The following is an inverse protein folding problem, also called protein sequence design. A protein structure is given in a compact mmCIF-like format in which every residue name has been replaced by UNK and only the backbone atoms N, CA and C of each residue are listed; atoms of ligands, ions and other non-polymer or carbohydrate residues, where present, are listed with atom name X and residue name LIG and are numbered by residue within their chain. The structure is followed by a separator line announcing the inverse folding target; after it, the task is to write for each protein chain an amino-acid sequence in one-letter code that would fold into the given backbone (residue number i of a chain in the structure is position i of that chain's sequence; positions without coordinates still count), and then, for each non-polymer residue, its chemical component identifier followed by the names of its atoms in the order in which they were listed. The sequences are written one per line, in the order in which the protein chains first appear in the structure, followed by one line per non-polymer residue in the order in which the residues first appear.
data_IF_410070154838
#
_entry.id   IF_410070154838
#
_cell.length_a   1.000
_cell.length_b   1.000
_cell.length_c   1.000
_cell.angle_alpha   90.00
_cell.angle_beta   90.00
_cell.angle_gamma   90.00
#
_symmetry.space_group_name_H-M   'P 1'
#
loop_
_entity.id
_entity.type
_entity.pdbx_description
1 polymer ?
#
# COMPACT_ATOMS: atom_id res chain seq x y z
N UNK A 1 -2.45 -5.62 14.49
CA UNK A 1 -2.74 -5.13 13.38
C UNK A 1 -2.37 -3.68 12.92
N UNK A 2 -1.39 -3.46 12.08
CA UNK A 2 -0.52 -2.21 11.88
C UNK A 2 -1.21 -1.47 10.42
N UNK A 3 -1.63 -0.40 10.59
CA UNK A 3 -2.05 0.16 9.20
C UNK A 3 -0.70 1.07 9.05
N UNK A 4 -0.65 1.04 8.02
CA UNK A 4 0.24 2.33 7.55
C UNK A 4 -0.53 3.42 6.93
N UNK A 5 -0.66 4.91 7.20
CA UNK A 5 -1.09 6.06 6.09
C UNK A 5 0.02 6.56 5.89
N UNK A 6 0.72 6.63 4.92
CA UNK A 6 1.83 7.53 4.02
C UNK A 6 1.29 8.18 2.60
N UNK A 7 1.46 9.56 2.57
CA UNK A 7 1.14 10.38 1.18
C UNK A 7 1.51 9.36 -0.18
N UNK A 8 3.03 9.71 0.01
CA UNK A 8 3.82 8.69 -1.26
C UNK A 8 3.02 7.40 -1.52
N UNK A 9 2.74 6.70 -0.25
CA UNK A 9 1.72 5.42 -1.07
C UNK A 9 0.87 5.29 -1.53
N UNK A 10 -0.36 6.31 -0.76
CA UNK A 10 -1.69 6.26 -1.25
C UNK A 10 -2.18 6.98 -2.48
N UNK A 11 -0.78 8.13 -2.52
CA UNK A 11 -1.02 8.90 -4.41
C UNK A 11 -0.89 7.88 -4.94
N UNK A 12 0.65 7.29 -4.96
CA UNK A 12 0.94 6.42 -6.31
C UNK A 12 -0.01 5.23 -6.52
N UNK A 13 -0.79 4.22 -5.18
CA UNK A 13 -1.74 3.82 -5.31
C UNK A 13 -2.81 3.84 -6.46
N UNK A 14 -3.37 5.08 -6.07
CA UNK A 14 -4.48 5.62 -6.14
C UNK A 14 -4.07 6.26 -7.83
N UNK A 15 -2.74 6.87 -8.17
CA UNK A 15 -2.69 6.87 -9.83
C UNK A 15 -2.22 5.59 -10.77
N UNK A 16 -1.82 4.83 -10.03
CA UNK A 16 -1.89 3.42 -10.47
C UNK A 16 -3.76 2.79 -10.80
N UNK A 17 -4.40 2.87 -9.95
CA UNK A 17 -5.67 2.43 -9.97
C UNK A 17 -6.35 3.21 -11.23
N UNK A 18 -6.30 4.28 -11.03
CA UNK A 18 -6.96 5.68 -11.98
C UNK A 18 -6.79 5.19 -13.43
N UNK A 19 -5.25 4.85 -13.77
CA UNK A 19 -4.95 4.36 -14.56
C UNK A 19 -6.14 2.65 -14.91
N UNK A 20 -6.24 2.53 -14.58
CA UNK A 20 -7.38 0.86 -14.71
C UNK A 20 -8.72 1.01 -14.78
N UNK A 21 -9.46 2.48 -14.26
CA UNK A 21 -10.50 2.73 -14.19
C UNK A 21 -11.08 3.25 -15.42
N UNK A 22 -10.32 3.91 -16.43
CA UNK A 22 -10.62 4.40 -17.77
C UNK A 22 -12.32 4.36 -18.14
N UNK A 23 -12.21 2.69 -18.01
CA UNK A 23 -13.65 1.99 -19.00
C UNK A 23 -13.95 1.40 -18.02
N UNK A 24 -13.97 2.06 -16.50
CA UNK A 24 -15.41 0.94 -15.71
C UNK A 24 -16.54 1.98 -15.41
N UNK A 25 -17.09 1.52 -15.03
CA UNK A 25 -18.14 2.42 -13.85
C UNK A 25 -17.73 2.60 -12.56
N UNK A 26 -16.71 2.33 -11.94
CA UNK A 26 -16.31 2.49 -10.62
C UNK A 26 -15.40 4.05 -10.97
N UNK A 27 -15.75 4.70 -9.62
CA UNK A 27 -15.14 5.99 -9.06
C UNK A 27 -13.99 5.83 -8.59
N UNK A 28 -12.74 6.20 -8.28
CA UNK A 28 -11.85 6.24 -7.53
C UNK A 28 -11.79 6.70 -6.27
N UNK A 29 -12.60 7.29 -5.61
CA UNK A 29 -13.26 8.41 -4.84
C UNK A 29 -14.10 7.15 -4.18
N UNK A 30 -14.57 6.18 -4.34
CA UNK A 30 -14.96 5.35 -3.65
C UNK A 30 -14.28 3.85 -3.27
N UNK A 31 -13.44 3.71 -3.44
CA UNK A 31 -12.44 2.51 -3.51
C UNK A 31 -11.10 3.06 -2.14
N UNK A 32 -11.81 2.47 -1.22
CA UNK A 32 -10.49 2.56 0.16
C UNK A 32 -9.43 1.52 -0.04
N UNK A 33 -8.05 2.22 0.09
CA UNK A 33 -6.99 1.32 0.02
C UNK A 33 -6.80 1.70 1.87
N UNK A 34 -5.78 0.21 2.82
CA UNK A 34 -5.69 0.41 3.53
C UNK A 34 -4.57 -0.55 3.06
N UNK A 35 -3.21 0.13 3.91
CA UNK A 35 -1.85 -0.71 4.23
C UNK A 35 -1.27 -1.47 5.28
N UNK A 36 -1.31 -2.57 5.19
CA UNK A 36 -1.03 -2.83 6.73
C UNK A 36 0.63 -3.37 6.50
N UNK A 37 1.20 -2.86 7.83
CA UNK A 37 2.46 -3.66 8.28
C UNK A 37 2.72 -4.94 8.16
N UNK A 38 3.11 -5.62 7.08
CA UNK A 38 3.29 -7.20 7.05
C UNK A 38 4.07 -7.30 6.31
N UNK A 39 5.04 -8.49 6.09
CA UNK A 39 5.87 -8.77 5.21
C UNK A 39 5.87 -9.86 4.50
N UNK A 40 4.21 -10.45 4.39
CA UNK A 40 3.66 -11.42 3.64
C UNK A 40 3.14 -10.92 2.28
N UNK A 41 3.46 -11.31 1.26
CA UNK A 41 2.92 -10.79 0.18
C UNK A 41 1.17 -11.46 0.38
N UNK A 42 0.68 -10.12 -0.05
CA UNK A 42 -1.02 -10.55 -0.11
C UNK A 42 -1.72 -8.97 -0.31
N UNK A 43 -2.75 -8.90 -1.13
CA UNK A 43 -3.52 -8.17 -0.76
C UNK A 43 -5.32 -8.82 -1.15
N UNK A 44 -6.61 -8.02 -0.42
CA UNK A 44 -7.61 -8.74 -0.82
C UNK A 44 -8.37 -7.70 -0.23
N UNK A 45 -10.12 -7.83 -0.80
CA UNK A 45 -10.96 -6.73 -1.07
C UNK A 45 -12.13 -7.38 0.49
N UNK A 46 -12.99 -6.56 0.70
CA UNK A 46 -13.39 -7.08 1.64
C UNK A 46 -15.15 -5.61 1.61
N UNK A 47 -16.07 -6.15 1.65
CA UNK A 47 -17.25 -5.55 2.10
C UNK A 47 -16.92 -3.56 1.70
N UNK A 48 -17.95 -2.87 0.87
CA UNK A 48 -17.73 -1.86 0.40
C UNK A 48 -15.94 -1.35 0.09
N UNK A 49 -16.33 -1.76 -1.16
CA UNK A 49 -14.88 -1.27 -1.98
C UNK A 49 -13.56 -1.42 -1.30
N UNK A 50 -13.39 -1.90 0.01
CA UNK A 50 -12.22 -1.68 0.38
C UNK A 50 -11.11 -2.28 0.40
N UNK A 51 -10.06 -2.07 0.00
CA UNK A 51 -8.74 -2.95 -0.41
C UNK A 51 -7.58 -2.95 0.58
N UNK A 52 -7.48 -3.90 0.94
CA UNK A 52 -6.09 -3.97 2.07
C UNK A 52 -5.08 -5.20 0.92
N UNK A 53 -3.71 -4.30 1.27
CA UNK A 53 -2.63 -4.22 0.77
C UNK A 53 -1.26 -4.71 2.00
N UNK A 54 -0.72 -5.87 2.21
CA UNK A 54 0.61 -5.71 3.12
C UNK A 54 1.61 -5.01 2.31
N UNK A 55 1.97 -4.26 3.15
CA UNK A 55 3.90 -4.18 2.43
C UNK A 55 4.31 -4.59 1.82
N UNK A 56 4.15 -6.37 2.41
CA UNK A 56 4.70 -6.92 1.33
C UNK A 56 5.01 -7.53 -0.08
N UNK A 57 3.69 -7.28 -0.61
CA UNK A 57 3.53 -6.93 -1.78
C UNK A 57 4.34 -6.14 -2.51
N UNK A 58 4.39 -4.43 -1.85
CA UNK A 58 5.29 -3.60 -2.71
C UNK A 58 6.53 -4.07 -2.65
N UNK A 59 7.27 -4.04 -1.14
CA UNK A 59 8.30 -4.73 -0.84
C UNK A 59 9.06 -5.20 -2.22
N UNK A 60 7.97 -6.35 -2.24
CA UNK A 60 8.67 -7.80 -2.76
C UNK A 60 8.05 -8.00 -4.33
N UNK A 61 7.78 -6.95 -4.81
CA UNK A 61 7.54 -6.19 -6.33
C UNK A 61 8.58 -6.25 -7.02
N UNK A 62 9.02 -6.98 -7.93
CA UNK A 62 10.12 -5.88 -9.02
C UNK A 62 9.87 -5.21 -9.79
N UNK A 63 8.70 -4.98 -10.14
CA UNK A 63 8.04 -3.92 -11.48
C UNK A 63 6.46 -3.51 -10.62
N UNK A 64 6.45 -2.46 -10.87
CA UNK A 64 5.21 -1.55 -10.39
C UNK A 64 4.41 -2.55 -10.98
N UNK A 65 4.36 -2.89 -11.81
CA UNK A 65 3.24 -3.27 -12.76
C UNK A 65 2.98 -4.80 -12.25
N UNK A 66 3.46 -5.13 -11.48
CA UNK A 66 2.79 -6.46 -10.56
C UNK A 66 2.37 -6.30 -9.97
N UNK A 67 2.14 -4.65 -8.67
CA UNK A 67 1.59 -4.23 -8.07
C UNK A 67 0.41 -3.76 -8.82
N UNK A 68 0.21 -3.07 -9.75
CA UNK A 68 -0.54 -2.73 -10.56
C UNK A 68 -1.52 -3.86 -11.06
N UNK A 69 -0.95 -4.90 -11.51
CA UNK A 69 -1.81 -5.91 -11.75
C UNK A 69 -2.45 -6.94 -10.70
N UNK A 70 -2.04 -7.30 -9.64
CA UNK A 70 -2.66 -7.12 -8.41
C UNK A 70 -3.76 -6.59 -8.27
N UNK A 71 -3.72 -5.03 -8.00
CA UNK A 71 -4.83 -4.17 -7.74
C UNK A 71 -5.83 -4.09 -8.92
N UNK A 72 -5.34 -4.74 -10.05
CA UNK A 72 -6.37 -4.65 -11.44
C UNK A 72 -7.23 -6.04 -11.03
N UNK A 73 -6.53 -7.34 -10.45
CA UNK A 73 -7.49 -8.68 -9.98
C UNK A 73 -8.35 -8.30 -8.69
N UNK A 74 -8.11 -7.55 -7.17
CA UNK A 74 -8.94 -7.07 -6.34
C UNK A 74 -9.62 -5.99 -7.07
N UNK A 75 -9.52 -5.54 -8.08
CA UNK A 75 -10.95 -4.65 -8.55
C UNK A 75 -11.48 -5.58 -9.39
N UNK A 76 -11.21 -6.47 -9.96
CA UNK A 76 -12.20 -7.29 -10.86
C UNK A 76 -13.08 -8.21 -9.95
N UNK A 77 -12.52 -8.43 -8.57
CA UNK A 77 -13.30 -9.02 -7.39
C UNK A 77 -14.14 -8.12 -6.79
N UNK A 78 -14.09 -6.83 -6.92
CA UNK A 78 -15.17 -5.34 -7.02
C UNK A 78 -16.55 -5.29 -7.85
N UNK A 79 -15.50 -5.20 -9.66
CA UNK A 79 -16.79 -5.38 -10.74
C UNK A 79 -17.33 -6.52 -10.62
N UNK A 80 -16.69 -7.99 -10.33
CA UNK A 80 -17.33 -9.23 -10.05
C UNK A 80 -18.48 -9.58 -9.28
N UNK A 81 -18.65 -8.49 -8.06
CA UNK A 81 -19.82 -8.72 -7.59
C UNK A 81 -19.38 -9.92 -5.78
N UNK A 82 -18.11 -10.55 -6.25
CA UNK A 82 -17.50 -11.82 -5.57
C UNK A 82 -17.71 -11.42 -4.23
N UNK A 83 -17.46 -10.38 -3.49
CA UNK A 83 -17.55 -9.63 -2.29
C UNK A 83 -18.80 -10.11 -1.45
N UNK A 84 -19.53 -9.72 -2.19
CA UNK A 84 -21.74 -9.98 -1.75
C UNK A 84 -21.71 -11.37 -1.88
N UNK A 85 -21.35 -12.37 -2.71
CA UNK A 85 -21.57 -13.56 -2.55
C UNK A 85 -20.87 -14.43 -0.78
N UNK A 86 -19.65 -14.07 -0.69
CA UNK A 86 -18.78 -14.49 0.37
C UNK A 86 -19.70 -13.53 1.98
N UNK A 87 -20.61 -12.35 1.93
CA UNK A 87 -21.23 -11.97 2.99
C UNK A 87 -22.19 -13.26 3.20
N UNK A 88 -23.07 -13.56 2.01
CA UNK A 88 -24.52 -14.09 1.78
C UNK A 88 -23.83 -15.88 2.73
N UNK A 89 -22.47 -15.89 1.72
CA UNK A 89 -21.83 -17.46 2.41
C UNK A 89 -22.04 -17.35 3.87
N UNK A 90 -20.99 -16.68 4.15
CA UNK A 90 -20.99 -16.21 5.96
C UNK A 90 -21.98 -16.46 6.56
N UNK A 91 -22.90 -15.75 6.09
CA UNK A 91 -24.34 -15.73 7.46
C UNK A 91 -25.06 -17.24 7.13
N UNK A 92 -24.83 -18.34 6.43
CA UNK A 92 -24.52 -19.27 6.24
C UNK A 92 -23.65 -20.52 6.70
N UNK A 93 -22.46 -19.88 7.47
CA UNK A 93 -21.48 -20.45 8.05
C UNK A 93 -21.39 -19.97 9.64
N UNK A 94 -22.77 -19.76 10.28
CA UNK A 94 -22.37 -19.33 11.87
C UNK A 94 -21.97 -20.23 12.89
N UNK A 95 -21.68 -21.86 11.98
CA UNK A 95 -21.44 -23.14 12.73
C UNK A 95 -19.70 -23.25 13.01
N UNK A 96 -19.60 -22.63 11.63
CA UNK A 96 -17.89 -22.92 11.43
C UNK A 96 -16.97 -21.73 12.32
N UNK A 97 -16.35 -21.62 12.97
CA UNK A 97 -15.41 -20.03 13.43
C UNK A 97 -14.21 -19.53 11.80
N UNK A 98 -14.75 -18.29 11.80
CA UNK A 98 -14.60 -17.30 10.86
C UNK A 98 -13.10 -17.22 11.16
N UNK A 99 -11.92 -16.78 10.18
CA UNK A 99 -11.21 -16.50 10.66
C UNK A 99 -11.14 -15.30 11.47
N UNK A 100 -10.64 -15.60 12.81
CA UNK A 100 -10.98 -14.43 13.85
C UNK A 100 -9.86 -12.89 13.89
N UNK A 101 -8.74 -13.02 12.72
CA UNK A 101 -8.47 -12.13 12.08
C UNK A 101 -9.60 -11.12 11.46
N UNK A 102 -10.38 -11.89 10.31
CA UNK A 102 -11.02 -11.20 9.61
C UNK A 102 -13.00 -10.45 10.30
N UNK A 103 -12.96 -11.31 11.46
CA UNK A 103 -14.07 -10.47 12.19
C UNK A 103 -12.81 -9.62 13.00
N UNK A 104 -11.79 -9.17 13.75
CA UNK A 104 -10.86 -8.11 13.97
C UNK A 104 -11.05 -7.15 12.72
N UNK A 105 -11.03 -7.10 11.74
CA UNK A 105 -10.90 -5.78 11.16
C UNK A 105 -12.52 -5.88 10.32
N UNK A 106 -13.24 -6.68 10.52
CA UNK A 106 -14.64 -6.14 10.29
C UNK A 106 -15.46 -5.47 11.62
N UNK A 107 -14.63 -5.67 12.62
CA UNK A 107 -15.15 -5.33 13.84
C UNK A 107 -14.59 -3.61 14.78
N UNK A 108 -13.58 -3.77 13.61
CA UNK A 108 -12.61 -1.96 13.84
C UNK A 108 -13.97 -0.76 13.08
N UNK A 109 -14.42 -1.62 12.02
CA UNK A 109 -15.76 -0.77 11.07
C UNK A 109 -16.24 -0.53 11.33
N UNK A 110 -17.08 -1.44 12.43
CA UNK A 110 -18.45 -1.33 13.26
C UNK A 110 -18.58 -0.80 14.24
N UNK A 111 -17.19 0.01 14.91
CA UNK A 111 -17.07 0.97 15.87
C UNK A 111 -16.75 0.24 17.55
N UNK A 112 -16.78 -1.17 17.04
CA UNK A 112 -16.12 -1.65 18.48
C UNK A 112 -14.65 -2.36 18.58
N UNK A 113 -14.14 -1.18 19.06
CA UNK A 113 -12.79 -1.74 18.73
C UNK A 113 -12.06 -2.80 19.78
N UNK A 114 -12.87 -3.17 21.28
CA UNK A 114 -12.96 -3.39 22.11
C UNK A 114 -13.07 -5.56 21.97
N UNK A 115 -14.14 -5.90 20.79
CA UNK A 115 -14.34 -6.78 20.40
C UNK A 115 -13.18 -7.34 19.24
N UNK A 116 -12.69 -6.48 18.89
CA UNK A 116 -11.67 -6.70 17.35
C UNK A 116 -10.59 -6.69 18.46
N UNK A 117 -9.71 -6.09 19.13
CA UNK A 117 -8.64 -6.62 19.63
C UNK A 117 -8.53 -8.22 20.60
N UNK A 118 -9.98 -8.95 21.09
CA UNK A 118 -10.29 -9.53 21.66
C UNK A 118 -9.87 -10.78 20.87
N UNK A 119 -10.57 -10.85 19.30
CA UNK A 119 -10.68 -11.76 18.56
C UNK A 119 -9.66 -11.81 17.63
N UNK A 120 -8.49 -10.96 17.41
CA UNK A 120 -7.26 -10.94 16.79
C UNK A 120 -6.56 -11.91 17.37
N UNK A 121 -6.75 -11.71 19.60
CA UNK A 121 -5.72 -12.27 20.56
C UNK A 121 -6.44 -14.24 20.09
N UNK A 122 -7.41 -14.26 19.84
CA UNK A 122 -7.96 -16.03 19.86
C UNK A 122 -7.51 -16.42 18.59
N UNK A 123 -8.07 -15.94 17.70
CA UNK A 123 -7.83 -16.20 16.15
C UNK A 123 -5.85 -16.67 15.76
N UNK A 124 -4.38 -16.62 16.50
CA UNK A 124 -3.53 -17.33 16.11
C UNK A 124 -3.70 -18.78 16.42
N UNK A 125 -4.49 -19.66 17.07
CA UNK A 125 -4.47 -20.75 17.16
C UNK A 125 -5.93 -21.93 16.70
N UNK A 126 -6.29 -21.11 15.33
CA UNK A 126 -7.32 -22.23 14.94
C UNK A 126 -7.23 -21.67 13.42
N UNK A 127 -5.97 -21.49 12.77
CA UNK A 127 -6.17 -21.01 11.14
C UNK A 127 -5.73 -22.23 10.18
N UNK A 128 -5.64 -22.72 10.65
CA UNK A 128 -4.80 -24.48 9.89
C UNK A 128 -5.60 -25.07 9.06
N UNK A 129 -7.32 -25.04 9.44
CA UNK A 129 -8.13 -25.69 8.25
C UNK A 129 -9.41 -24.41 7.38
N UNK A 130 -8.60 -24.28 6.34
CA UNK A 130 -9.55 -24.41 5.32
C UNK A 130 -10.47 -23.24 5.20
N UNK A 131 -9.99 -21.90 5.22
CA UNK A 131 -10.84 -20.92 4.15
C UNK A 131 -10.03 -20.22 2.98
N UNK A 132 -10.85 -21.30 2.07
CA UNK A 132 -10.57 -20.65 0.40
C UNK A 132 -11.72 -19.33 0.39
N UNK A 133 -11.48 -17.92 0.52
CA UNK A 133 -11.90 -16.90 0.03
C UNK A 133 -12.88 -16.95 -0.67
N UNK A 134 -12.25 -16.80 -2.13
CA UNK A 134 -12.80 -17.44 -3.56
C UNK A 134 -12.97 -18.60 -3.97
N UNK A 135 -14.03 -18.71 -4.34
CA UNK A 135 -14.04 -20.46 -5.17
C UNK A 135 -13.22 -19.87 -6.28
N UNK A 136 -12.65 -21.28 -7.41
CA UNK A 136 -11.78 -21.21 -8.00
C UNK A 136 -12.60 -20.89 -9.24
N UNK A 137 -13.74 -20.26 -10.01
CA UNK A 137 -14.61 -19.75 -10.74
C UNK A 137 -14.49 -18.05 -10.77
N UNK A 138 -14.37 -17.71 -9.69
CA UNK A 138 -14.16 -16.17 -8.75
C UNK A 138 -13.18 -15.64 -9.07
N UNK A 139 -12.20 -16.84 -8.84
CA UNK A 139 -10.64 -16.83 -9.93
C UNK A 139 -10.47 -15.82 -10.33
N UNK A 140 -10.88 -17.42 -11.19
CA UNK A 140 -10.52 -17.25 -13.31
C UNK A 140 -11.16 -16.15 -13.94
N UNK A 141 -12.99 -15.73 -13.26
CA UNK A 141 -13.34 -14.97 -13.47
C UNK A 141 -12.67 -13.33 -13.24
N UNK A 142 -12.28 -13.13 -11.94
CA UNK A 142 -11.08 -11.78 -11.75
C UNK A 142 -10.00 -11.74 -12.77
N UNK A 143 -9.11 -12.81 -12.33
CA UNK A 143 -7.87 -12.69 -13.59
C UNK A 143 -8.51 -12.71 -14.86
N UNK A 144 -9.48 -13.57 -15.79
CA UNK A 144 -9.86 -12.44 -16.95
C UNK A 144 -10.05 -11.52 -16.65
N UNK A 145 -10.96 -10.37 -16.20
CA UNK A 145 -11.38 -9.44 -15.77
C UNK A 145 -9.97 -8.53 -15.57
N UNK A 146 -9.15 -9.07 -15.07
CA UNK A 146 -8.00 -8.10 -14.45
C UNK A 146 -7.30 -8.47 -16.06
N UNK A 147 -7.05 -9.17 -16.65
CA UNK A 147 -6.27 -8.88 -18.24
C UNK A 147 -7.06 -8.14 -19.18
N UNK A 148 -8.56 -8.04 -19.03
CA UNK A 148 -9.29 -7.58 -19.64
C UNK A 148 -9.16 -5.46 -19.14
N UNK A 149 -9.27 -5.20 -17.86
CA UNK A 149 -8.74 -4.05 -17.45
C UNK A 149 -7.17 -3.79 -18.03
N UNK A 150 -6.63 -4.41 -17.95
CA UNK A 150 -4.92 -3.88 -18.05
C UNK A 150 -4.95 -3.54 -19.42
N UNK A 151 -5.58 -4.83 -20.60
CA UNK A 151 -5.40 -4.52 -21.89
C UNK A 151 -5.64 -3.07 -22.66
N UNK A 152 -7.10 -2.91 -21.92
CA UNK A 152 -7.86 -2.43 -22.33
C UNK A 152 -7.27 -0.75 -22.58
N UNK A 153 -6.60 -0.74 -21.17
CA UNK A 153 -5.86 0.67 -20.27
C UNK A 153 -4.21 0.60 -20.53
N UNK A 154 -3.99 -0.17 -22.00
CA UNK A 154 -2.61 -0.29 -22.30
C UNK A 154 -1.52 -0.60 -21.58
N UNK A 155 -1.81 -1.68 -20.44
CA UNK A 155 -1.02 -2.15 -19.47
C UNK A 155 -0.63 -3.47 -19.99
N UNK A 156 0.68 -3.48 -19.61
CA UNK A 156 1.01 -5.26 -19.89
C UNK A 156 0.48 -6.19 -18.95
N UNK A 157 -0.41 -6.68 -19.24
CA UNK A 157 -1.21 -7.94 -18.55
C UNK A 157 -0.26 -9.43 -18.14
N UNK A 158 0.70 -9.40 -18.98
CA UNK A 158 1.89 -10.43 -18.84
C UNK A 158 2.63 -9.77 -17.12
N UNK A 159 2.31 -8.83 -16.55
CA UNK A 159 2.74 -8.95 -15.07
C UNK A 159 1.93 -9.79 -14.01
N UNK A 160 0.79 -10.12 -14.21
CA UNK A 160 -0.38 -10.57 -13.40
C UNK A 160 0.41 -12.48 -13.60
N UNK A 161 1.11 -12.50 -14.62
CA UNK A 161 1.51 -13.94 -14.77
C UNK A 161 2.75 -13.88 -13.53
N UNK A 162 3.41 -12.93 -14.29
CA UNK A 162 5.43 -12.46 -13.52
C UNK A 162 4.79 -12.83 -11.84
N UNK A 163 3.67 -12.03 -11.33
CA UNK A 163 2.99 -12.10 -10.23
C UNK A 163 3.09 -13.42 -9.27
N UNK A 164 2.42 -14.09 -10.26
CA UNK A 164 2.34 -15.77 -9.92
C UNK A 164 3.26 -16.55 -9.74
N UNK A 165 3.96 -16.58 -10.81
CA UNK A 165 5.30 -17.42 -10.77
C UNK A 165 6.05 -16.99 -9.79
N UNK A 166 6.15 -15.80 -9.43
CA UNK A 166 7.45 -15.15 -8.15
C UNK A 166 6.32 -15.87 -6.87
N UNK A 167 5.33 -15.79 -6.56
CA UNK A 167 4.55 -16.46 -5.48
C UNK A 167 4.89 -17.64 -5.96
N UNK A 168 4.90 -18.71 -6.63
CA UNK A 168 5.24 -20.39 -6.77
C UNK A 168 6.18 -20.34 -6.04
N UNK A 169 7.19 -19.32 -6.77
CA UNK A 169 9.28 -19.61 -6.34
C UNK A 169 9.13 -19.45 -4.87
N UNK A 170 8.85 -18.26 -3.81
CA UNK A 170 9.00 -17.98 -2.50
C UNK A 170 8.21 -19.37 -1.61
N UNK A 171 7.09 -19.86 -2.63
CA UNK A 171 6.31 -21.04 -1.45
C UNK A 171 7.71 -22.27 -1.95
N UNK A 172 8.06 -22.42 -2.10
CA UNK A 172 8.98 -23.47 -2.77
C UNK A 172 10.45 -23.23 -1.89
N UNK A 173 10.84 -21.71 -1.63
CA UNK A 173 12.13 -21.63 -0.86
C UNK A 173 11.57 -21.76 0.75
N UNK A 174 10.81 -21.17 0.79
CA UNK A 174 10.30 -21.16 2.54
C UNK A 174 9.93 -22.41 3.12
N UNK A 175 10.49 -22.74 4.45
CA UNK A 175 10.41 -23.95 4.99
C UNK A 175 8.93 -23.77 6.05
N UNK A 176 8.60 -22.67 6.00
CA UNK A 176 6.92 -22.19 6.16
C UNK A 176 5.88 -22.55 5.37
N UNK A 177 4.91 -23.03 5.18
CA UNK A 177 3.74 -23.52 4.83
C UNK A 177 2.76 -22.76 4.77
N UNK A 178 3.20 -21.17 5.00
CA UNK A 178 1.90 -20.17 5.38
C UNK A 178 1.81 -19.32 4.39
N UNK A 179 1.74 -19.42 2.76
CA UNK A 179 1.54 -18.37 2.10
C UNK A 179 -0.23 -18.17 2.16
N UNK A 180 0.33 -16.39 3.13
CA UNK A 180 -1.20 -16.22 3.01
C UNK A 180 -2.27 -15.73 1.93
N UNK A 181 -1.45 -15.57 0.63
CA UNK A 181 -2.06 -15.19 -0.44
C UNK A 181 -3.00 -16.73 -1.17
N UNK A 182 -1.95 -17.86 -1.02
CA UNK A 182 -2.79 -18.96 -1.61
C UNK A 182 -4.02 -19.51 -0.26
N UNK A 183 -3.84 -18.88 0.57
CA UNK A 183 -5.12 -19.30 1.43
C UNK A 183 -6.52 -18.11 1.01
N UNK A 184 -6.13 -16.93 0.64
CA UNK A 184 -7.08 -15.98 -0.01
C UNK A 184 -7.65 -16.35 -1.53
N UNK A 185 -6.57 -16.72 -2.34
CA UNK A 185 -6.52 -17.23 -3.65
C UNK A 185 -5.93 -18.07 -4.24
N UNK A 186 -6.82 -19.59 -3.71
CA UNK A 186 -6.49 -20.49 -4.51
C UNK A 186 -7.01 -21.28 -5.44
N UNK A 187 -6.22 -21.67 -6.61
CA UNK A 187 -5.12 -22.47 -6.70
C UNK A 187 -4.20 -21.80 -7.57
N UNK A 188 -3.19 -21.06 -7.35
CA UNK A 188 -1.54 -20.66 -8.24
C UNK A 188 -1.62 -21.24 -9.73
N UNK A 189 -1.15 -22.93 -9.64
CA UNK A 189 -1.66 -23.87 -10.84
C UNK A 189 -2.05 -23.60 -11.91
N UNK A 190 -3.23 -23.64 -11.53
CA UNK A 190 -4.55 -23.51 -12.47
C UNK A 190 -4.73 -21.66 -13.37
N UNK A 191 -4.23 -20.77 -12.18
CA UNK A 191 -4.63 -19.78 -12.64
C UNK A 191 -3.32 -19.14 -13.41
N UNK A 192 -2.55 -19.69 -13.52
CA UNK A 192 -0.96 -19.52 -14.25
C UNK A 192 -1.54 -19.88 -15.53
N UNK A 193 -1.62 -21.60 -15.79
CA UNK A 193 -2.17 -21.74 -17.51
C UNK A 193 -3.26 -21.12 -17.21
N UNK A 194 -4.16 -20.87 -16.97
CA UNK A 194 -5.00 -20.38 -17.73
C UNK A 194 -4.81 -18.93 -17.91
N UNK A 195 -4.10 -17.62 -17.40
CA UNK A 195 -3.68 -16.56 -17.65
C UNK A 195 -2.90 -16.68 -18.75
N UNK A 196 -1.81 -17.79 -18.80
CA UNK A 196 -0.86 -17.99 -20.28
C UNK A 196 -1.60 -18.64 -21.16
N UNK A 197 -2.64 -18.69 -21.21
CA UNK A 197 -4.02 -19.42 -22.35
C UNK A 197 -4.60 -18.41 -22.71
N UNK A 198 -4.72 -17.27 -21.63
CA UNK A 198 -5.66 -15.94 -22.34
C UNK A 198 -4.32 -14.63 -22.86
N UNK A 199 -3.33 -14.77 -22.54
CA UNK A 199 -2.14 -14.03 -23.05
C UNK A 199 -2.27 -14.30 -24.42
N UNK A 200 -2.24 -15.54 -24.53
CA UNK A 200 -1.28 -15.76 -26.16
C UNK A 200 -2.78 -15.24 -27.18
N UNK A 201 -4.14 -15.30 -26.54
CA UNK A 201 -5.16 -15.56 -27.36
C UNK A 201 -5.73 -14.08 -27.69
N UNK A 202 -4.78 -12.54 -26.61
CA UNK A 202 -5.18 -11.23 -26.76
C UNK A 202 -4.04 -10.58 -27.08
N UNK A 203 -3.89 -9.91 -28.57
CA UNK A 203 -3.23 -9.33 -28.85
C UNK A 203 -3.28 -7.58 -28.17
N UNK A 204 -2.96 -7.36 -27.19
CA UNK A 204 -2.82 -5.84 -26.46
C UNK A 204 -1.67 -4.95 -26.76
N UNK A 205 -1.77 -4.24 -26.88
CA UNK A 205 -1.10 -2.88 -27.09
C UNK A 205 -0.74 -2.15 -25.48
N UNK A 206 0.68 -1.83 -25.10
CA UNK A 206 1.11 -1.71 -23.94
C UNK A 206 2.14 -0.68 -24.50
N UNK A 207 1.80 0.44 -23.16
CA UNK A 207 2.82 1.52 -23.13
C UNK A 207 4.07 1.36 -21.99
N UNK A 208 5.15 1.68 -22.12
CA UNK A 208 6.44 1.58 -21.35
C UNK A 208 6.53 2.61 -20.46
N UNK A 209 6.37 3.02 -18.80
CA UNK A 209 6.11 4.26 -18.53
C UNK A 209 7.39 4.19 -17.66
N UNK A 210 8.68 5.05 -17.99
CA UNK A 210 9.99 4.86 -17.11
C UNK A 210 9.62 5.37 -15.88
N UNK A 211 8.87 6.66 -15.75
CA UNK A 211 8.69 7.43 -14.70
C UNK A 211 8.03 6.75 -13.71
N UNK A 212 7.09 5.68 -13.86
CA UNK A 212 6.43 4.92 -12.84
C UNK A 212 7.33 4.00 -12.10
N UNK A 213 8.50 3.34 -13.00
CA UNK A 213 9.19 2.32 -12.25
C UNK A 213 9.73 3.70 -11.24
N UNK A 214 10.51 4.33 -11.94
CA UNK A 214 11.27 5.13 -11.00
C UNK A 214 10.38 5.61 -9.47
N UNK A 215 9.53 6.77 -9.54
CA UNK A 215 8.30 6.39 -8.72
C UNK A 215 8.78 5.28 -7.22
N UNK A 216 8.19 3.87 -7.91
CA UNK A 216 7.71 3.06 -7.76
C UNK A 216 9.14 2.38 -6.80
N UNK A 217 10.34 2.67 -7.61
CA UNK A 217 11.69 2.24 -6.44
C UNK A 217 12.05 3.46 -4.76
N UNK A 218 11.66 4.78 -5.86
CA UNK A 218 11.51 5.88 -4.41
C UNK A 218 10.66 4.93 -3.59
N UNK A 219 9.71 4.48 -3.61
CA UNK A 219 8.58 4.39 -2.81
C UNK A 219 8.92 3.03 -1.78
N UNK A 220 9.22 2.22 -2.86
CA UNK A 220 9.75 1.04 -2.51
C UNK A 220 11.27 0.90 -1.55
N UNK A 221 12.23 1.58 -1.69
CA UNK A 221 12.90 2.18 -0.91
C UNK A 221 13.00 2.76 0.58
N UNK A 222 11.94 3.72 0.48
CA UNK A 222 10.88 4.06 1.96
C UNK A 222 10.33 3.17 2.71
N UNK A 223 9.15 2.36 2.05
CA UNK A 223 8.75 1.34 2.84
C UNK A 223 9.95 0.24 3.35
N UNK A 224 10.80 -0.22 2.42
CA UNK A 224 11.48 -1.14 3.30
C UNK A 224 12.88 -0.62 4.16
N UNK A 225 13.14 0.97 4.08
CA UNK A 225 13.55 1.42 5.21
C UNK A 225 12.45 1.33 6.25
N UNK A 226 11.51 1.77 6.67
CA UNK A 226 10.81 1.70 7.24
C UNK A 226 10.09 0.40 8.37
N UNK A 227 10.45 -0.46 7.50
CA UNK A 227 9.75 -1.73 8.04
C UNK A 227 10.75 -2.78 8.01
N UNK A 228 11.89 -2.56 8.03
CA UNK A 228 13.34 -3.73 8.13
C UNK A 228 14.28 -2.58 9.09
N UNK A 229 15.34 -3.71 9.59
CA UNK A 229 16.24 -3.91 10.31
C UNK A 229 17.61 -2.67 9.63
N UNK A 230 18.52 -1.85 10.56
CA UNK A 230 19.05 -0.89 9.32
C UNK A 230 20.09 -1.87 9.06
N UNK A 231 20.71 -3.37 9.28
CA UNK A 231 21.53 -4.29 8.51
C UNK A 231 20.90 -4.44 7.30
N UNK A 232 19.54 -5.11 7.28
CA UNK A 232 18.95 -5.29 5.61
C UNK A 232 18.96 -4.23 4.86
N UNK A 233 18.60 -2.56 5.42
CA UNK A 233 18.46 -1.94 4.79
C UNK A 233 19.74 -1.58 3.98
N UNK A 234 20.88 -1.30 4.72
CA UNK A 234 22.47 -1.22 4.46
C UNK A 234 22.69 -2.36 3.50
N UNK A 235 22.78 -3.26 3.51
CA UNK A 235 22.65 -4.48 3.07
C UNK A 235 22.31 -4.62 1.25
N UNK A 236 21.17 -4.11 1.88
CA UNK A 236 20.19 -3.66 0.12
C UNK A 236 20.89 -2.25 -1.16
N UNK A 237 20.84 -1.06 0.04
CA UNK A 237 21.39 0.37 -0.56
C UNK A 237 22.13 0.82 -0.23
N UNK A 238 23.66 0.29 -1.32
CA UNK A 238 25.31 0.27 -0.83
C UNK A 238 25.40 1.78 -1.74
N UNK A 239 24.72 2.09 -3.38
CA UNK A 239 24.82 2.91 -4.28
C UNK A 239 24.76 4.23 -3.51
N UNK A 240 24.79 5.49 -4.43
CA UNK A 240 24.75 6.54 -4.51
C UNK A 240 23.52 7.25 -5.75
N UNK A 241 22.40 6.09 -5.82
CA UNK A 241 21.22 6.13 -6.81
C UNK A 241 20.55 7.08 -5.66
N UNK A 242 19.55 7.86 -6.65
CA UNK A 242 18.38 8.30 -5.15
C UNK A 242 17.38 7.49 -4.33
N UNK A 243 17.52 6.46 -5.22
CA UNK A 243 17.02 5.09 -4.59
C UNK A 243 17.88 4.89 -2.87
N UNK A 244 19.09 4.53 -3.16
CA UNK A 244 19.85 4.40 -2.09
C UNK A 244 19.62 5.56 -1.28
N UNK A 245 20.15 6.68 -1.50
CA UNK A 245 20.51 7.80 -0.45
C UNK A 245 18.94 7.68 0.13
N UNK A 246 17.80 7.86 -0.40
CA UNK A 246 16.37 7.68 0.42
C UNK A 246 16.27 7.00 0.97
N UNK A 247 16.59 5.81 0.88
CA UNK A 247 16.40 4.79 1.86
C UNK A 247 17.53 4.59 2.98
N UNK A 248 18.75 5.29 2.68
CA UNK A 248 19.81 5.86 3.96
C UNK A 248 19.20 6.74 4.59
N UNK A 249 18.66 8.20 4.08
CA UNK A 249 18.50 8.78 4.72
C UNK A 249 17.23 8.67 5.88
N UNK A 250 16.17 7.91 5.55
CA UNK A 250 15.24 7.02 6.77
C UNK A 250 16.21 6.51 7.84
N UNK A 251 16.66 5.55 7.47
CA UNK A 251 17.69 4.51 8.04
C UNK A 251 18.19 5.60 8.92
N UNK A 252 18.97 6.43 8.90
CA UNK A 252 19.47 7.47 9.40
C UNK A 252 19.04 8.22 10.91
N UNK A 253 17.89 8.33 10.05
CA UNK A 253 16.40 9.10 10.65
C UNK A 253 15.92 8.27 11.99
N UNK A 254 15.74 7.63 11.41
CA UNK A 254 15.53 6.12 12.47
C UNK A 254 16.52 5.94 13.51
N UNK A 255 17.42 5.48 13.18
CA UNK A 255 18.77 5.49 14.18
C UNK A 255 19.46 6.51 15.02
N UNK A 256 18.40 8.23 14.73
CA UNK A 256 18.77 8.95 15.57
C UNK A 256 20.07 9.95 14.86
N UNK A 257 20.46 9.23 13.65
CA UNK A 257 21.73 9.86 13.26
C UNK A 257 21.38 11.08 12.15
N UNK A 258 20.56 12.38 13.07
CA UNK A 258 19.85 13.39 12.00
C UNK A 258 20.70 14.49 11.35
N UNK A 259 22.24 14.76 11.29
CA UNK A 259 22.79 15.23 10.73
C UNK A 259 23.04 14.23 9.47
N UNK A 260 23.60 12.89 9.62
CA UNK A 260 23.95 12.39 8.21
C UNK A 260 22.65 11.97 7.52
N UNK A 261 21.23 12.23 7.94
CA UNK A 261 19.90 12.28 7.13
C UNK A 261 19.85 13.48 6.76
N UNK A 262 20.09 14.78 7.29
CA UNK A 262 19.95 16.14 6.54
C UNK A 262 21.28 15.99 5.58
N UNK A 263 22.37 15.39 5.43
CA UNK A 263 23.26 15.90 4.58
C UNK A 263 22.74 15.22 3.69
N UNK A 264 22.03 13.91 3.85
CA UNK A 264 22.01 12.97 2.64
C UNK A 264 20.59 13.71 1.86
N UNK A 265 19.72 14.84 2.90
CA UNK A 265 18.11 14.67 2.11
C UNK A 265 18.54 15.91 1.28
N UNK A 266 19.72 17.09 2.20
CA UNK A 266 19.87 18.05 0.78
C UNK A 266 20.65 17.54 -0.36
N UNK A 267 21.31 16.57 0.28
CA UNK A 267 22.11 16.27 -1.62
C UNK A 267 20.71 15.74 -2.64
N UNK A 268 19.68 14.92 -1.99
CA UNK A 268 18.52 14.73 -2.88
C UNK A 268 17.47 15.94 -3.38
N UNK A 269 17.24 16.61 -2.38
CA UNK A 269 16.77 17.91 -3.05
C UNK A 269 17.57 18.93 -3.98
N UNK A 270 18.97 18.69 -3.51
CA UNK A 270 19.33 19.04 -4.84
C UNK A 270 19.53 18.32 -6.09
N UNK A 271 19.04 16.68 -6.20
CA UNK A 271 18.97 16.49 -7.36
C UNK A 271 17.57 16.32 -7.72
N UNK A 272 16.80 16.60 -7.50
CA UNK A 272 15.05 16.42 -7.13
C UNK A 272 14.52 17.53 -6.33
N UNK A 273 14.77 19.16 -6.73
CA UNK A 273 14.16 20.22 -5.90
C UNK A 273 12.43 19.91 -5.83
N UNK A 274 11.72 19.29 -7.06
CA UNK A 274 10.60 19.22 -7.16
C UNK A 274 9.87 17.89 -6.62
N UNK A 275 10.58 17.20 -5.96
CA UNK A 275 9.91 15.99 -5.30
C UNK A 275 9.65 16.19 -3.72
N UNK A 276 8.49 16.45 -3.53
CA UNK A 276 7.46 16.87 -2.10
C UNK A 276 8.13 15.60 -1.16
N UNK A 277 8.56 14.39 -1.47
CA UNK A 277 8.50 13.43 -0.31
C UNK A 277 9.82 13.69 0.51
N UNK A 278 10.59 14.46 -0.42
CA UNK A 278 12.38 14.66 0.44
C UNK A 278 12.23 16.02 1.28
N UNK A 279 10.54 16.80 1.21
CA UNK A 279 10.74 17.99 1.38
C UNK A 279 9.68 17.33 3.09
N UNK A 280 8.86 16.81 3.05
CA UNK A 280 8.47 16.07 3.86
C UNK A 280 9.37 15.11 5.12
N UNK A 281 9.86 14.74 4.74
CA UNK A 281 10.65 13.77 5.64
C UNK A 281 11.87 14.79 5.81
N UNK A 282 12.17 16.09 5.57
CA UNK A 282 12.95 16.74 6.33
C UNK A 282 12.11 17.49 7.06
N UNK A 283 11.15 18.00 6.92
CA UNK A 283 10.04 18.72 7.71
C UNK A 283 10.35 17.75 8.78
N UNK A 284 9.93 16.78 9.02
CA UNK A 284 9.78 15.56 10.17
C UNK A 284 11.02 15.48 10.85
N UNK A 285 12.20 15.90 10.57
CA UNK A 285 14.02 15.53 10.45
C UNK A 285 13.91 16.88 11.84
N UNK A 286 13.55 18.04 11.13
CA UNK A 286 13.37 19.23 11.98
C UNK A 286 12.58 19.43 13.50
N UNK A 287 11.35 18.58 13.05
CA UNK A 287 10.23 18.48 14.39
C UNK A 287 11.11 18.10 15.32
N UNK A 288 11.61 16.68 14.78
CA UNK A 288 12.42 15.70 15.99
C UNK A 288 13.61 16.66 16.67
N UNK A 289 14.45 17.28 16.05
CA UNK A 289 14.95 17.99 16.43
C UNK A 289 14.68 19.25 17.47
N UNK A 290 13.52 19.33 17.20
CA UNK A 290 12.81 20.66 18.24
C UNK A 290 13.10 21.97 17.21
N UNK A 291 13.44 22.23 15.97
CA UNK A 291 13.39 22.87 15.26
C UNK A 291 11.86 23.56 14.41
N UNK A 292 11.16 24.02 15.04
CA UNK A 292 10.22 23.71 14.65
C UNK A 292 9.45 24.89 13.34
N UNK A 293 10.31 25.78 13.33
CA UNK A 293 10.30 26.81 12.28
C UNK A 293 10.69 26.36 10.82
N UNK A 294 12.25 25.31 11.30
CA UNK A 294 12.05 24.58 9.62
C UNK A 294 11.17 23.39 9.40
N UNK A 295 10.96 22.78 10.59
CA UNK A 295 9.86 21.52 10.11
C UNK A 295 8.66 22.08 9.13
N UNK A 296 7.81 23.13 9.75
CA UNK A 296 7.04 24.10 8.81
C UNK A 296 7.50 24.72 7.86
N UNK A 297 8.04 25.17 7.52
CA UNK A 297 8.87 25.62 6.15
C UNK A 297 8.87 24.42 5.16
N UNK A 298 9.41 23.05 5.61
CA UNK A 298 10.09 22.35 4.28
C UNK A 298 8.26 21.90 4.42
N UNK A 299 7.25 21.61 5.60
CA UNK A 299 5.95 21.02 5.41
C UNK A 299 5.51 21.71 4.66
N UNK A 300 5.36 22.80 4.61
CA UNK A 300 4.53 24.05 3.58
C UNK A 300 5.20 23.73 1.72
N UNK A 301 6.68 23.66 2.21
CA UNK A 301 6.85 23.69 0.55
C UNK A 301 6.54 21.81 0.14
N UNK A 302 6.54 21.11 0.94
CA UNK A 302 5.91 19.82 0.19
C UNK A 302 4.53 19.87 0.08
N UNK A 303 4.01 20.44 0.45
CA UNK A 303 2.37 20.85 0.27
C UNK A 303 2.06 21.44 -0.61
N UNK A 304 3.11 22.68 -0.99
CA UNK A 304 3.02 23.20 -2.66
C UNK A 304 2.94 22.47 -3.29
N UNK A 305 4.22 21.78 -3.68
CA UNK A 305 4.45 20.70 -4.51
C UNK A 305 3.74 19.44 -4.98
N UNK A 306 2.52 19.18 -4.25
CA UNK A 306 1.74 18.03 -4.32
C UNK A 306 0.25 18.93 -4.44
N UNK A 307 -0.24 18.09 -5.93
CA UNK A 307 -1.50 18.45 -6.05
C UNK A 307 -2.63 18.09 -5.20
N UNK A 308 -3.34 19.09 -4.85
CA UNK A 308 -4.23 18.44 -3.51
C UNK A 308 -3.88 17.16 -2.71
N UNK A 309 -2.98 17.87 -1.34
CA UNK A 309 -2.69 17.74 -0.21
C UNK A 309 -3.75 16.81 0.42
N UNK A 310 -3.40 15.34 1.09
CA UNK A 310 -4.33 15.07 1.77
C UNK A 310 -4.08 15.37 3.22
N UNK A 311 -5.63 14.75 3.96
CA UNK A 311 -5.43 14.70 5.48
C UNK A 311 -3.97 15.03 6.65
N UNK A 312 -3.40 13.72 5.97
CA UNK A 312 -1.91 13.76 6.41
C UNK A 312 -1.28 14.98 6.47
N UNK A 313 -1.10 15.78 5.33
CA UNK A 313 -0.47 16.82 5.30
C UNK A 313 -0.81 18.07 6.45
N UNK A 314 -1.99 17.98 6.43
CA UNK A 314 -3.01 19.05 7.26
C UNK A 314 -2.63 18.50 8.72
N UNK A 315 -3.20 17.50 9.13
CA UNK A 315 -2.36 16.62 10.44
C UNK A 315 -1.08 17.16 10.92
N UNK A 316 0.01 16.54 9.88
CA UNK A 316 1.13 17.05 10.26
C UNK A 316 1.43 18.39 10.63
N UNK A 317 1.16 19.49 9.24
CA UNK A 317 1.60 21.16 9.63
C UNK A 317 0.47 21.24 10.83
N UNK A 318 -0.45 20.95 11.38
CA UNK A 318 -1.22 21.34 12.33
C UNK A 318 -0.86 20.92 13.66
N UNK A 319 -0.01 19.83 13.58
CA UNK A 319 0.46 19.16 14.50
C UNK A 319 2.17 20.38 15.32
N UNK A 320 2.75 20.91 14.08
CA UNK A 320 3.40 21.24 14.00
C UNK A 320 3.41 22.96 14.63
N UNK A 321 2.07 23.55 14.17
CA UNK A 321 1.85 24.42 14.10
C UNK A 321 0.98 24.76 15.78
N UNK A 322 0.68 23.83 16.38
CA UNK A 322 0.18 23.66 17.66
C UNK A 322 1.41 23.81 18.67
N UNK A 323 3.13 23.71 18.32
CA UNK A 323 3.76 23.50 19.23
C UNK A 323 4.33 24.44 19.56
N UNK A 324 4.16 25.93 18.84
CA UNK A 324 4.78 27.22 18.82
C UNK A 324 4.30 27.75 19.92
N UNK A 325 4.71 28.78 20.57
CA UNK A 325 4.07 29.81 22.15
C UNK A 325 2.66 30.87 21.70
N UNK A 326 2.72 31.11 20.33
CA UNK A 326 1.80 32.05 20.19
C UNK A 326 0.77 31.73 19.28
N UNK A 327 -0.48 32.46 19.91
CA UNK A 327 -1.77 32.32 19.89
C UNK A 327 -2.15 32.08 18.23
N UNK A 328 -1.31 32.58 17.26
CA UNK A 328 -1.68 32.76 15.98
C UNK A 328 -1.47 31.21 15.44
N UNK A 329 -0.10 31.06 15.67
CA UNK A 329 0.22 29.88 14.87
C UNK A 329 -0.35 28.34 15.70
N UNK A 330 -0.99 28.67 16.45
CA UNK A 330 -1.97 27.49 17.63
C UNK A 330 -3.53 27.67 16.89
N UNK A 331 -4.15 28.79 16.88
CA UNK A 331 -5.19 29.16 15.97
C UNK A 331 -4.88 28.22 14.07
N UNK A 332 -4.48 28.61 13.69
CA UNK A 332 -3.50 28.09 12.42
C UNK A 332 -3.57 26.78 11.89
N UNK A 333 -2.86 26.21 13.55
CA UNK A 333 -2.90 24.70 13.85
C UNK A 333 -3.84 23.93 13.93
N UNK A 334 -5.00 24.23 14.94
CA UNK A 334 -6.49 23.96 15.53
C UNK A 334 -7.52 24.01 13.77
N UNK A 335 -6.87 24.98 12.92
CA UNK A 335 -7.60 25.23 11.79
C UNK A 335 -7.05 24.13 10.83
N UNK A 336 -5.71 23.72 10.62
CA UNK A 336 -5.54 22.16 10.41
C UNK A 336 -5.52 21.40 10.28
N UNK A 337 -5.65 21.11 11.65
CA UNK A 337 -5.90 19.85 12.51
C UNK A 337 -7.94 19.12 12.34
N UNK A 338 -8.74 20.85 12.15
CA UNK A 338 -10.18 20.22 11.82
C UNK A 338 -10.49 20.02 10.54
N UNK A 339 -9.68 20.56 9.57
CA UNK A 339 -8.91 20.13 7.60
C UNK A 339 -9.47 19.03 7.93
N UNK A 340 -8.42 18.02 7.91
CA UNK A 340 -7.37 17.17 8.37
C UNK A 340 -8.91 15.85 8.48
N UNK A 341 -9.52 16.21 10.00
CA UNK A 341 -10.66 15.32 10.44
C UNK A 341 -11.61 15.73 9.12
N UNK A 342 -12.40 16.30 9.16
CA UNK A 342 -13.45 17.08 8.09
C UNK A 342 -12.84 16.14 6.21
N UNK A 343 -11.56 15.91 6.13
CA UNK A 343 -11.09 15.14 4.64
C UNK A 343 -11.02 14.08 5.12
N UNK A 344 -10.85 12.93 6.32
CA UNK A 344 -10.67 11.65 6.52
C UNK A 344 -10.86 11.90 8.02
N UNK A 345 -12.39 11.50 8.52
CA UNK A 345 -12.96 11.49 9.80
C UNK A 345 -12.60 10.77 10.75
#
# INVERSE_FOLDING_TARGET
LEIIRDEELEKFTKELTNELLTDTNLNLEDINFYFINNKEINAFVTGGKNIFVNTGLITQADDYREYQAVIAHELSHIIGGHIFNTSAELKNLSNKALPVYLLGIIGIFAGSADTAISSIMLGQASVQDGFTYYSRNQEASADQAAINLMCSNKINASYLLSFLEKLDRKTLDSVSNENYYRSTHPPIDSRKEWINISLKNKECEFENTQILQEKFNLLKSKLIAFTHSKQEVTAIYRGDSNVDLYANAIISYLSGDHSVSLEILNRLINREPNNPYFRELLGEIYFAKGDFDSAIINQSIAMELINEPSDLYFMMIGSYLITLEDQISKNDGIKNLKKSIFINP
#
